data_IF_400284429183
#
_entry.id   IF_400284429183
#
_cell.length_a   1.000
_cell.length_b   1.000
_cell.length_c   1.000
_cell.angle_alpha   90.00
_cell.angle_beta   90.00
_cell.angle_gamma   90.00
#
_symmetry.space_group_name_H-M   'P 1'
#
loop_
_entity.id
_entity.type
_entity.pdbx_description
1 polymer ?
#
# COMPACT_ATOMS: atom_id res chain seq x y z
N UNK A 1 -38.07 3.12 16.18
CA UNK A 1 -37.41 2.05 15.99
C UNK A 1 -36.22 1.78 15.80
N UNK A 2 -35.47 0.63 16.23
CA UNK A 2 -33.82 0.73 15.97
C UNK A 2 -33.39 -0.42 15.80
N UNK A 3 -32.32 -0.83 14.81
CA UNK A 3 -31.58 -1.94 14.04
C UNK A 3 -30.24 -2.18 14.87
N UNK A 4 -29.62 -2.86 15.19
CA UNK A 4 -28.59 -3.54 15.55
C UNK A 4 -28.30 -4.02 13.68
N UNK A 5 -26.91 -3.54 13.65
CA UNK A 5 -26.43 -4.16 12.27
C UNK A 5 -24.55 -3.87 12.93
N UNK A 6 -24.21 -5.37 12.49
CA UNK A 6 -22.99 -5.44 12.57
C UNK A 6 -21.64 -5.80 11.29
N UNK A 7 -20.60 -5.72 11.20
CA UNK A 7 -19.74 -5.81 10.64
C UNK A 7 -18.39 -6.67 11.11
N UNK A 8 -18.21 -7.68 10.60
CA UNK A 8 -16.53 -7.86 10.94
C UNK A 8 -15.51 -7.22 10.03
N UNK A 9 -14.10 -6.86 10.25
CA UNK A 9 -12.97 -6.62 9.50
C UNK A 9 -12.10 -7.71 10.24
N UNK A 10 -11.22 -8.27 9.32
CA UNK A 10 -10.60 -9.67 9.09
C UNK A 10 -9.33 -8.57 8.83
N UNK A 11 -8.30 -8.57 9.79
CA UNK A 11 -6.93 -7.45 9.60
C UNK A 11 -5.82 -8.97 10.07
N UNK A 12 -5.20 -8.74 9.46
CA UNK A 12 -3.58 -9.52 9.40
C UNK A 12 -2.51 -9.13 8.91
N UNK A 13 -1.80 -9.08 9.26
CA UNK A 13 0.01 -8.87 9.75
C UNK A 13 0.31 -10.02 9.13
N UNK A 14 2.02 -9.85 8.57
CA UNK A 14 3.01 -10.46 8.29
C UNK A 14 4.33 -9.94 8.58
N UNK A 15 4.82 -10.47 9.19
CA UNK A 15 5.86 -9.91 10.00
C UNK A 15 7.11 -10.76 10.47
N UNK A 16 8.65 -10.24 10.17
CA UNK A 16 9.42 -11.05 10.99
C UNK A 16 9.35 -11.52 12.19
N UNK A 17 10.04 -12.23 12.58
CA UNK A 17 10.00 -12.97 14.08
C UNK A 17 10.54 -11.75 15.47
N UNK A 18 10.96 -11.31 14.88
CA UNK A 18 11.38 -9.75 15.50
C UNK A 18 10.49 -8.90 15.68
N UNK A 19 9.40 -8.98 14.98
CA UNK A 19 8.44 -8.02 14.00
C UNK A 19 9.30 -6.31 13.83
N UNK A 20 10.85 -6.20 13.49
CA UNK A 20 11.11 -5.43 12.59
C UNK A 20 10.75 -5.09 11.40
N UNK A 21 10.37 -6.06 10.77
CA UNK A 21 9.96 -5.94 9.55
C UNK A 21 8.65 -6.38 9.40
N UNK A 22 8.01 -5.71 8.26
CA UNK A 22 6.30 -6.23 7.84
C UNK A 22 6.64 -6.24 6.18
N UNK A 23 5.73 -7.27 6.08
CA UNK A 23 5.62 -7.71 4.82
C UNK A 23 4.74 -7.28 4.27
N UNK A 24 3.37 -7.25 4.77
CA UNK A 24 1.94 -7.21 4.67
C UNK A 24 1.39 -7.03 5.60
N UNK A 25 0.38 -5.82 5.06
CA UNK A 25 -0.88 -5.44 6.04
C UNK A 25 -2.52 -5.68 5.63
N UNK A 26 -3.19 -6.27 5.85
CA UNK A 26 -4.40 -6.81 4.77
C UNK A 26 -5.56 -6.32 5.63
N UNK A 27 -6.22 -5.77 5.30
CA UNK A 27 -8.04 -5.79 6.06
C UNK A 27 -9.01 -6.19 4.90
N UNK A 28 -10.12 -6.96 5.39
CA UNK A 28 -10.74 -7.51 4.55
C UNK A 28 -12.06 -7.21 5.11
N UNK A 29 -13.40 -6.62 4.33
CA UNK A 29 -14.35 -6.32 4.91
C UNK A 29 -15.83 -6.60 4.14
N UNK A 30 -14.94 -6.95 2.81
CA UNK A 30 -16.32 -7.60 2.02
C UNK A 30 -15.56 -8.42 0.70
N UNK A 31 -16.04 -9.87 1.30
CA UNK A 31 -15.05 -10.60 0.69
C UNK A 31 -15.59 -10.81 -1.61
N UNK A 32 -16.97 -10.34 -1.30
CA UNK A 32 -17.82 -10.29 -2.91
C UNK A 32 -17.33 -9.21 -4.00
N UNK A 33 -16.32 -8.54 -3.22
CA UNK A 33 -16.04 -6.66 -3.81
C UNK A 33 -14.80 -6.93 -3.54
N UNK A 34 -14.31 -6.27 -5.21
CA UNK A 34 -13.11 -5.75 -5.44
C UNK A 34 -12.26 -5.67 -4.37
N UNK A 35 -10.49 -5.94 -4.67
CA UNK A 35 -9.72 -6.21 -3.73
C UNK A 35 -8.69 -4.82 -4.22
N UNK A 36 -7.98 -4.44 -3.31
CA UNK A 36 -7.47 -3.14 -3.67
C UNK A 36 -5.55 -3.48 -3.09
N UNK A 37 -4.78 -3.11 -3.66
CA UNK A 37 -3.33 -3.79 -3.07
C UNK A 37 -3.03 -2.28 -3.36
N UNK A 38 -2.28 -1.64 -2.20
CA UNK A 38 -1.18 -0.03 -1.96
C UNK A 38 -0.16 -0.19 -1.87
N UNK A 39 0.66 0.33 -2.47
CA UNK A 39 2.11 0.31 -2.38
C UNK A 39 2.87 1.44 -1.86
N UNK A 40 3.18 1.61 -0.70
CA UNK A 40 4.04 2.76 -0.06
C UNK A 40 5.19 2.56 -0.15
N UNK A 41 6.04 3.84 0.68
CA UNK A 41 7.79 3.45 0.58
C UNK A 41 8.51 2.54 1.65
N UNK A 42 7.86 2.24 2.94
CA UNK A 42 8.29 1.95 3.92
C UNK A 42 6.89 1.57 5.40
N UNK A 43 6.95 0.49 5.94
CA UNK A 43 5.66 0.66 7.41
C UNK A 43 6.38 1.55 8.14
N UNK A 44 5.34 1.92 9.30
CA UNK A 44 5.27 2.72 10.02
C UNK A 44 5.07 1.72 11.43
N UNK A 45 3.53 2.92 11.98
CA UNK A 45 3.10 2.54 13.57
C UNK A 45 1.74 1.12 12.94
N UNK A 46 0.88 1.65 11.61
CA UNK A 46 0.17 0.65 11.59
C UNK A 46 0.09 -0.96 11.77
N UNK A 47 -0.42 -1.59 12.54
CA UNK A 47 -0.28 -3.42 12.46
C UNK A 47 -1.38 -3.56 12.34
N UNK A 48 -2.01 -4.85 12.91
CA UNK A 48 -3.12 -5.45 12.79
C UNK A 48 -4.44 -4.66 13.37
N UNK A 49 -4.11 -3.64 14.25
CA UNK A 49 -4.73 -3.61 15.31
C UNK A 49 -4.81 -1.96 15.03
N UNK A 50 -3.90 -1.13 15.25
CA UNK A 50 -3.32 0.24 15.17
C UNK A 50 -3.16 0.31 13.47
N UNK A 51 -4.30 1.12 13.59
CA UNK A 51 -4.51 2.42 12.65
C UNK A 51 -3.74 3.72 12.75
N UNK A 52 -2.50 3.95 11.31
CA UNK A 52 -2.03 5.11 11.38
C UNK A 52 -3.22 6.28 10.55
N UNK A 53 -3.11 7.34 10.59
CA UNK A 53 -3.66 8.42 9.67
C UNK A 53 -3.75 7.47 8.10
N UNK A 54 -2.40 7.56 7.41
CA UNK A 54 -2.45 6.65 5.96
C UNK A 54 -3.37 5.74 5.85
N UNK A 55 -3.12 4.73 6.78
CA UNK A 55 -3.99 2.92 6.47
C UNK A 55 -5.57 4.13 6.70
N UNK A 56 -6.13 4.43 7.62
CA UNK A 56 -7.23 5.30 8.02
C UNK A 56 -7.89 5.64 6.34
N UNK A 57 -7.24 6.87 6.07
CA UNK A 57 -7.55 7.29 4.88
C UNK A 57 -8.14 6.45 4.11
N UNK A 58 -6.85 5.86 3.47
CA UNK A 58 -7.20 5.08 2.02
C UNK A 58 -8.30 3.93 2.61
N UNK A 59 -8.28 3.43 3.74
CA UNK A 59 -9.59 2.18 4.03
C UNK A 59 -10.62 3.02 3.63
N UNK A 60 -10.77 4.26 4.11
CA UNK A 60 -11.96 4.61 3.93
C UNK A 60 -12.37 5.07 2.31
N UNK A 61 -11.27 5.61 1.92
CA UNK A 61 -11.44 6.04 0.23
C UNK A 61 -11.71 4.78 0.00
N UNK A 62 -11.19 3.71 -0.34
CA UNK A 62 -11.14 2.78 -0.57
C UNK A 62 -13.14 2.14 -0.08
N UNK A 63 -13.22 1.90 1.09
CA UNK A 63 -14.88 1.53 1.25
C UNK A 63 -15.65 2.38 0.65
N UNK A 64 -15.85 3.75 0.54
CA UNK A 64 -16.53 5.08 -0.28
C UNK A 64 -16.02 4.34 -1.80
N UNK A 65 -15.44 3.95 -2.42
CA UNK A 65 -15.22 3.49 -3.79
C UNK A 65 -15.29 2.18 -3.92
N UNK A 66 -16.39 1.61 -3.10
CA UNK A 66 -17.31 0.09 -3.35
C UNK A 66 -15.99 -1.21 -3.30
N UNK A 67 -14.67 -0.77 -2.80
CA UNK A 67 -13.79 -2.03 -2.77
C UNK A 67 -14.23 -3.07 -1.36
N UNK A 68 -13.89 -3.99 -1.18
CA UNK A 68 -14.09 -5.21 -0.24
C UNK A 68 -12.63 -5.24 0.43
N UNK A 69 -11.43 -4.66 0.35
CA UNK A 69 -10.31 -4.92 0.73
C UNK A 69 -9.37 -4.34 0.71
N UNK A 70 -8.17 -3.97 1.21
CA UNK A 70 -7.14 -3.33 1.49
C UNK A 70 -5.78 -4.37 1.70
N UNK A 71 -5.17 -4.47 0.64
CA UNK A 71 -3.56 -4.96 1.35
C UNK A 71 -2.25 -4.20 0.69
N UNK A 72 -1.86 -3.68 2.29
CA UNK A 72 -0.59 -2.73 2.17
C UNK A 72 0.71 -3.48 1.62
N UNK A 73 1.27 -2.87 1.27
CA UNK A 73 3.05 -3.72 0.83
C UNK A 73 3.50 -2.52 0.61
N UNK A 74 4.64 -2.73 0.97
CA UNK A 74 5.82 -1.80 0.82
C UNK A 74 7.09 -1.71 0.19
N UNK A 75 7.89 -0.43 -0.30
CA UNK A 75 9.20 -0.87 -1.36
C UNK A 75 10.32 -1.61 -0.38
N UNK A 76 10.31 -0.86 1.12
CA UNK A 76 11.03 -1.78 2.15
C UNK A 76 9.78 -2.34 3.03
N UNK A 77 10.47 -3.58 3.87
CA UNK A 77 9.84 -4.39 4.44
C UNK A 77 9.90 -3.53 5.81
N UNK A 78 11.38 -2.88 6.21
CA UNK A 78 11.26 -2.44 7.40
C UNK A 78 11.05 -1.65 7.72
N UNK A 79 10.57 -2.04 9.38
CA UNK A 79 9.49 -0.29 9.90
C UNK A 79 10.44 0.83 10.71
N UNK A 80 9.57 1.85 10.30
CA UNK A 80 10.24 2.90 10.43
C UNK A 80 9.75 3.92 10.39
N UNK A 81 9.34 5.24 11.63
CA UNK A 81 9.03 6.26 11.64
C UNK A 81 9.35 6.62 10.51
N UNK A 82 10.48 6.97 10.30
CA UNK A 82 11.54 8.22 9.27
C UNK A 82 12.11 7.44 8.74
N UNK A 83 11.90 8.04 7.17
CA UNK A 83 12.85 6.63 6.08
C UNK A 83 13.93 7.23 6.15
N UNK A 84 14.39 7.87 6.74
CA UNK A 84 16.31 7.71 6.74
C UNK A 84 17.00 6.89 7.51
N UNK A 85 16.19 5.85 8.96
CA UNK A 85 16.45 4.65 9.19
C UNK A 85 16.38 3.53 8.35
N UNK A 86 16.23 3.60 7.24
CA UNK A 86 15.67 2.89 6.26
C UNK A 86 17.50 2.03 5.69
N UNK A 87 18.35 2.99 6.07
CA UNK A 87 19.98 2.25 6.37
C UNK A 87 20.11 1.30 6.88
N UNK A 88 19.42 0.97 8.17
CA UNK A 88 19.77 0.45 9.01
C UNK A 88 19.01 -1.25 8.72
N UNK A 89 18.45 -1.44 7.58
CA UNK A 89 17.90 -2.32 7.11
C UNK A 89 18.82 -3.91 6.45
N UNK A 90 18.38 -5.19 6.98
CA UNK A 90 19.05 -5.74 6.48
C UNK A 90 18.58 -6.77 5.45
N UNK A 91 19.64 -7.14 4.54
CA UNK A 91 19.37 -7.77 2.86
C UNK A 91 18.63 -8.68 2.88
N UNK A 92 18.91 -9.42 4.14
CA UNK A 92 18.09 -11.03 3.84
C UNK A 92 16.22 -10.49 4.17
N UNK A 93 16.14 -10.02 5.26
CA UNK A 93 15.00 -10.06 5.14
C UNK A 93 14.20 -8.74 3.74
N UNK A 94 14.74 -7.80 3.02
CA UNK A 94 14.42 -7.47 2.13
C UNK A 94 14.27 -8.04 0.87
N UNK A 95 14.93 -9.29 0.65
CA UNK A 95 15.06 -10.38 0.13
C UNK A 95 13.77 -11.41 -0.48
N UNK A 96 13.12 -11.80 0.78
CA UNK A 96 11.83 -11.92 0.99
C UNK A 96 10.35 -11.28 0.60
N UNK A 97 10.97 -10.04 0.81
CA UNK A 97 10.22 -9.02 0.24
C UNK A 97 9.73 -8.68 -0.81
N UNK A 98 10.16 -9.07 -1.93
CA UNK A 98 9.55 -9.30 -3.34
C UNK A 98 8.64 -10.16 -3.75
N UNK A 99 8.48 -11.63 -2.54
CA UNK A 99 7.38 -12.29 -2.84
C UNK A 99 6.19 -11.92 -2.41
N UNK A 100 6.05 -11.42 -1.31
CA UNK A 100 5.11 -10.73 -0.65
C UNK A 100 4.54 -9.27 -1.65
N UNK A 101 5.39 -8.63 -2.15
CA UNK A 101 4.77 -7.60 -3.46
C UNK A 101 3.65 -8.36 -4.49
N UNK A 102 4.67 -9.46 -5.19
CA UNK A 102 3.85 -10.58 -5.71
C UNK A 102 2.89 -11.14 -6.05
N UNK A 103 2.73 -11.42 -4.41
CA UNK A 103 1.23 -11.89 -4.39
C UNK A 103 0.32 -11.06 -3.99
N UNK A 104 0.32 -10.02 -2.86
CA UNK A 104 -0.47 -8.88 -3.35
C UNK A 104 -0.59 -8.12 -4.62
N UNK A 105 0.50 -8.37 -5.24
CA UNK A 105 -0.20 -7.62 -7.03
C UNK A 105 -0.81 -8.64 -8.05
N UNK A 106 -0.56 -10.24 -7.57
CA UNK A 106 -1.48 -11.16 -8.33
C UNK A 106 -2.68 -11.15 -7.63
N UNK A 107 -3.39 -11.27 -6.24
CA UNK A 107 -4.82 -11.15 -5.54
C UNK A 107 -5.61 -9.67 -5.74
N UNK A 108 -4.88 -8.81 -6.38
CA UNK A 108 -5.25 -7.31 -6.42
C UNK A 108 -6.42 -7.25 -7.87
N UNK A 109 -7.12 -6.71 -7.62
CA UNK A 109 -8.16 -6.03 -9.10
C UNK A 109 -8.13 -4.56 -9.16
N UNK A 110 -6.97 -4.13 -8.22
CA UNK A 110 -6.34 -2.76 -8.14
C UNK A 110 -5.29 -3.02 -7.45
N UNK A 111 -3.91 -2.05 -8.18
CA UNK A 111 -2.36 -1.75 -7.51
C UNK A 111 -2.29 -0.40 -7.70
N UNK A 112 -2.53 0.44 -6.37
CA UNK A 112 -2.37 1.35 -6.03
C UNK A 112 -0.73 1.92 -5.53
N UNK A 113 0.24 2.64 -6.63
CA UNK A 113 1.53 3.24 -6.30
C UNK A 113 1.34 4.52 -5.27
N UNK A 114 1.62 4.66 -4.21
CA UNK A 114 2.01 5.55 -3.31
C UNK A 114 3.12 5.54 -2.25
N UNK A 115 4.07 5.27 -3.22
CA UNK A 115 5.80 5.51 -2.39
C UNK A 115 6.59 6.43 -2.46
N UNK A 116 6.30 7.77 -2.84
CA UNK A 116 6.19 9.21 -2.81
C UNK A 116 7.05 9.98 -4.29
N UNK A 117 6.92 10.79 -4.51
CA UNK A 117 7.11 11.25 -5.66
C UNK A 117 8.56 11.43 -5.66
N UNK A 118 9.63 11.66 -4.53
CA UNK A 118 10.94 11.96 -4.80
C UNK A 118 11.65 11.34 -5.97
N UNK A 119 11.88 11.53 -6.82
CA UNK A 119 12.17 10.43 -8.27
C UNK A 119 14.19 9.95 -8.07
N UNK A 120 15.04 10.88 -6.69
CA UNK A 120 16.58 10.79 -6.89
C UNK A 120 16.80 9.71 -5.77
N UNK A 121 15.04 9.37 -4.98
CA UNK A 121 15.59 8.40 -3.91
C UNK A 121 15.40 7.06 -4.31
N UNK A 122 15.95 6.03 -3.79
CA UNK A 122 15.44 4.45 -4.33
C UNK A 122 15.46 4.19 -5.15
N UNK A 123 16.51 4.69 -6.01
CA UNK A 123 15.98 4.43 -7.70
C UNK A 123 16.00 2.96 -8.23
N UNK A 124 16.86 2.18 -7.74
CA UNK A 124 17.18 1.26 -7.74
C UNK A 124 16.19 -0.11 -7.27
N UNK A 125 15.38 0.96 -5.98
CA UNK A 125 14.24 -0.29 -5.69
C UNK A 125 13.16 -0.05 -6.70
N UNK A 126 13.07 1.23 -6.43
CA UNK A 126 11.75 1.62 -7.33
C UNK A 126 11.35 0.77 -8.85
N UNK A 127 12.71 1.18 -9.49
CA UNK A 127 12.77 0.24 -10.73
C UNK A 127 12.66 -1.01 -11.00
N UNK A 128 13.20 -2.10 -9.73
CA UNK A 128 13.04 -3.74 -9.42
C UNK A 128 11.74 -3.83 -9.14
N UNK A 129 10.81 -2.55 -8.39
CA UNK A 129 9.29 -2.97 -8.19
C UNK A 129 8.43 -2.47 -9.17
N UNK A 130 9.00 -1.24 -10.10
CA UNK A 130 8.12 -1.36 -11.47
C UNK A 130 8.40 -2.65 -12.02
N UNK A 131 8.86 -2.67 -12.60
CA UNK A 131 9.87 -4.37 -13.11
C UNK A 131 8.79 -5.21 -13.04
N UNK A 132 8.43 -5.76 -11.65
CA UNK A 132 7.48 -6.71 -11.07
C UNK A 132 5.98 -6.11 -11.33
N UNK A 133 5.89 -5.08 -11.70
CA UNK A 133 4.70 -4.15 -11.95
C UNK A 133 4.19 -4.19 -13.58
N UNK A 134 5.29 -4.35 -14.48
CA UNK A 134 4.83 -4.52 -15.66
C UNK A 134 4.07 -5.63 -16.08
N UNK A 135 3.79 -6.67 -15.70
CA UNK A 135 3.09 -7.70 -15.69
C UNK A 135 1.20 -7.37 -15.77
N UNK A 136 1.28 -6.24 -14.59
CA UNK A 136 -0.26 -6.29 -13.99
C UNK A 136 -0.44 -4.37 -14.53
N UNK A 137 0.16 -4.04 -15.79
CA UNK A 137 0.12 -2.33 -16.33
C UNK A 137 -1.45 -2.60 -16.61
N UNK A 138 -2.32 -3.11 -16.54
CA UNK A 138 -3.95 -2.76 -17.07
C UNK A 138 -4.44 -2.30 -15.72
N UNK A 139 -4.50 -2.54 -14.39
CA UNK A 139 -4.99 -2.76 -13.20
C UNK A 139 -3.92 -1.51 -12.09
N UNK A 140 -2.71 -0.22 -13.29
CA UNK A 140 -2.17 0.48 -11.40
C UNK A 140 -2.71 1.54 -11.66
N UNK A 141 -2.62 2.50 -10.92
CA UNK A 141 -3.52 3.41 -10.35
C UNK A 141 -2.42 4.14 -9.29
N UNK A 142 -2.65 5.67 -9.48
CA UNK A 142 -2.09 6.15 -7.94
C UNK A 142 -2.93 7.42 -7.62
N UNK A 143 -2.45 8.06 -6.89
CA UNK A 143 -3.26 8.83 -6.72
C UNK A 143 -3.22 10.22 -6.80
N UNK A 144 -4.39 11.14 -7.69
CA UNK A 144 -4.09 12.65 -7.90
C UNK A 144 -4.54 13.32 -6.99
N UNK A 145 -3.69 14.57 -6.89
CA UNK A 145 -4.34 15.79 -5.59
C UNK A 145 -5.57 16.57 -6.56
N UNK A 146 -6.50 17.34 -5.62
CA UNK A 146 -7.27 18.45 -6.90
C UNK A 146 -6.57 19.64 -7.11
N UNK A 147 -5.18 19.35 -7.38
CA UNK A 147 -4.42 20.58 -8.42
C UNK A 147 -3.15 19.62 -9.41
N UNK A 148 -4.23 18.19 -9.85
CA UNK A 148 -3.75 17.73 -10.81
C UNK A 148 -2.34 17.30 -10.49
N UNK A 149 -1.61 17.29 -9.39
CA UNK A 149 -0.62 16.57 -8.79
C UNK A 149 -0.56 15.32 -8.67
N UNK A 150 -0.06 14.09 -9.43
CA UNK A 150 -0.26 12.78 -9.57
C UNK A 150 0.85 12.05 -8.11
N UNK A 151 0.87 11.04 -8.31
CA UNK A 151 1.90 10.07 -6.66
C UNK A 151 1.88 10.75 -5.88
N UNK A 152 1.01 10.82 -5.09
CA UNK A 152 0.51 11.88 -3.55
C UNK A 152 0.33 10.70 -2.99
N UNK A 153 1.27 11.10 -1.73
CA UNK A 153 1.00 9.77 -0.43
C UNK A 153 -0.27 9.97 0.17
N UNK A 154 -1.26 9.09 0.64
CA UNK A 154 -2.33 9.11 0.86
C UNK A 154 -2.56 9.55 2.66
N UNK A 155 -1.73 10.41 2.68
CA UNK A 155 -1.47 11.00 4.49
C UNK A 155 -2.47 11.96 4.73
N UNK A 156 -2.51 13.06 3.40
CA UNK A 156 -3.37 13.97 3.34
C UNK A 156 -4.53 13.78 2.30
N UNK A 157 -4.89 12.98 2.07
CA UNK A 157 -5.92 12.30 1.32
C UNK A 157 -7.35 13.11 1.89
N UNK A 158 -7.82 13.94 0.25
CA UNK A 158 -8.75 15.18 0.96
C UNK A 158 -9.98 14.68 -0.55
N UNK A 159 -11.33 14.86 0.04
CA UNK A 159 -12.58 14.44 -1.14
C UNK A 159 -12.03 14.71 -2.62
N UNK A 160 -11.34 15.81 -3.10
CA UNK A 160 -11.49 15.85 -4.64
C UNK A 160 -10.00 15.06 -4.94
N UNK A 161 -9.39 13.97 -4.65
CA UNK A 161 -8.58 13.31 -5.08
C UNK A 161 -9.27 12.14 -5.82
N UNK A 162 -8.96 11.57 -6.81
CA UNK A 162 -8.70 10.81 -7.23
C UNK A 162 -8.01 9.20 -7.69
N UNK A 163 -8.19 8.13 -8.01
CA UNK A 163 -7.07 7.31 -9.01
C UNK A 163 -7.14 7.93 -10.28
N UNK A 164 -5.87 7.73 -10.61
CA UNK A 164 -5.31 7.82 -12.01
C UNK A 164 -4.87 7.10 -12.52
N UNK A 165 -4.30 6.71 -13.61
CA UNK A 165 -3.44 5.64 -14.36
C UNK A 165 -1.25 5.94 -13.89
N UNK A 166 -0.78 5.13 -13.22
CA UNK A 166 0.26 5.02 -12.76
C UNK A 166 0.96 5.21 -14.40
N UNK A 167 1.57 6.11 -14.82
CA UNK A 167 2.83 6.46 -15.69
C UNK A 167 4.11 5.88 -15.09
N UNK A 168 4.97 4.53 -15.35
CA UNK A 168 5.88 4.22 -15.23
C UNK A 168 7.04 5.53 -15.08
N UNK A 169 8.18 5.34 -14.28
CA UNK A 169 9.16 6.42 -14.50
C UNK A 169 10.38 5.67 -14.53
N UNK A 170 11.13 4.23 -14.11
CA UNK A 170 11.78 3.65 -13.68
C UNK A 170 12.56 2.66 -14.47
N UNK A 171 11.12 1.77 -15.53
CA UNK A 171 11.40 1.30 -16.28
C UNK A 171 10.58 1.76 -17.83
#
# INVERSE_FOLDING_TARGET
>A
MVKKIEKLIKSTVILSDDGLYRYQLSRVWDENKPKATVVMLNPSKADMLITDRTVMNVTNFLVENHYGSITIVNLFAYRATKPNFLNQRDKVHESFNNNYLKEAFFDSDVIIVAWVRDRDKYVTRKREVENLLLEYKGKIKCFEDGSGKKLRHPRDLGSKWNLVDYEFMFV
#
